data_IF_424650855609
#
_entry.id   IF_424650855609
#
_cell.length_a   1.000
_cell.length_b   1.000
_cell.length_c   1.000
_cell.angle_alpha   90.00
_cell.angle_beta   90.00
_cell.angle_gamma   90.00
#
_symmetry.space_group_name_H-M   'P 1'
#
loop_
_entity.id
_entity.type
_entity.pdbx_description
1 polymer ?
#
# COMPACT_ATOMS: atom_id res chain seq x y z
N UNK A 1 -8.51 -10.25 -1.54
CA UNK A 1 -9.14 -11.50 -0.82
C UNK A 1 -10.66 -11.54 -1.06
N UNK A 2 -11.56 -10.85 -0.73
CA UNK A 2 -13.18 -11.28 -1.23
C UNK A 2 -13.21 -11.39 -2.75
N UNK A 3 -12.37 -10.68 -3.34
CA UNK A 3 -12.30 -10.76 -4.88
C UNK A 3 -12.34 -11.94 -5.72
N UNK A 4 -11.27 -13.26 -5.01
CA UNK A 4 -11.29 -14.16 -5.51
C UNK A 4 -12.15 -15.30 -4.63
N UNK A 5 -12.60 -15.10 -3.71
CA UNK A 5 -12.93 -15.96 -2.20
C UNK A 5 -13.78 -17.19 -2.94
N UNK A 6 -14.70 -16.58 -3.77
CA UNK A 6 -15.76 -17.82 -4.10
C UNK A 6 -15.17 -18.81 -5.37
N UNK A 7 -14.66 -18.02 -5.82
CA UNK A 7 -13.66 -19.38 -6.89
C UNK A 7 -12.27 -20.09 -6.18
N UNK A 8 -12.02 -19.51 -5.08
CA UNK A 8 -10.67 -19.99 -5.02
C UNK A 8 -10.86 -21.21 -3.92
N UNK A 9 -12.68 -20.99 -3.14
CA UNK A 9 -13.35 -21.86 -2.41
C UNK A 9 -13.36 -23.24 -3.66
N UNK A 10 -14.11 -23.09 -4.87
CA UNK A 10 -14.34 -23.83 -5.16
C UNK A 10 -13.39 -24.78 -5.62
N UNK A 11 -11.95 -24.18 -6.36
CA UNK A 11 -10.68 -24.77 -6.52
C UNK A 11 -10.40 -25.76 -5.81
N UNK A 12 -10.69 -24.96 -4.48
CA UNK A 12 -9.48 -26.08 -3.37
C UNK A 12 -10.68 -26.91 -3.10
N UNK A 13 -11.63 -26.63 -2.48
CA UNK A 13 -12.98 -27.70 -2.28
C UNK A 13 -12.96 -27.56 -0.51
N UNK A 14 -12.55 -26.04 -0.79
CA UNK A 14 -12.36 -25.52 1.17
C UNK A 14 -13.22 -24.41 1.69
N UNK A 15 -13.85 -24.04 2.13
CA UNK A 15 -14.57 -23.05 2.72
C UNK A 15 -13.25 -21.72 3.28
N UNK A 16 -13.70 -20.48 2.71
CA UNK A 16 -12.07 -19.31 3.37
C UNK A 16 -13.31 -18.33 4.63
N UNK A 17 -12.69 -18.77 5.77
CA UNK A 17 -13.34 -17.50 6.07
C UNK A 17 -12.42 -16.67 6.62
N UNK A 18 -12.76 -15.29 6.56
CA UNK A 18 -12.51 -14.06 6.63
C UNK A 18 -12.85 -13.48 8.31
N UNK A 19 -11.21 -13.96 9.46
CA UNK A 19 -11.42 -13.35 10.34
C UNK A 19 -10.42 -11.97 10.70
N UNK A 20 -11.38 -11.14 11.42
CA UNK A 20 -10.93 -9.17 11.56
C UNK A 20 -9.98 -9.65 12.40
N UNK A 21 -8.59 -9.23 12.82
CA UNK A 21 -8.29 -8.68 13.78
C UNK A 21 -7.96 -7.59 13.97
N UNK A 22 -8.31 -6.50 13.91
CA UNK A 22 -8.02 -5.09 14.10
C UNK A 22 -7.44 -4.60 15.09
N UNK A 23 -6.10 -3.74 14.99
CA UNK A 23 -5.38 -3.29 15.90
C UNK A 23 -3.56 -3.25 15.61
N UNK A 24 -3.16 -1.80 15.57
CA UNK A 24 -1.88 -1.56 15.67
C UNK A 24 -1.30 -1.60 14.25
N UNK A 25 -1.90 -1.55 13.13
CA UNK A 25 -1.23 -1.42 11.96
C UNK A 25 -1.36 -2.69 11.50
N UNK A 26 -2.07 -3.46 12.48
CA UNK A 26 -1.87 -5.56 11.85
C UNK A 26 -0.65 -6.20 12.84
N UNK A 27 -0.47 -5.76 13.50
CA UNK A 27 0.60 -6.35 15.16
C UNK A 27 0.05 -7.27 15.34
N UNK A 28 -1.65 -7.43 15.74
CA UNK A 28 -2.35 -7.90 16.46
C UNK A 28 -2.71 -9.55 15.62
N UNK A 29 -3.29 -9.11 14.34
CA UNK A 29 -2.93 -10.50 13.43
C UNK A 29 -2.09 -10.70 13.20
N UNK A 30 -0.85 -10.46 12.39
CA UNK A 30 0.27 -10.82 12.39
C UNK A 30 0.86 -11.68 13.57
N UNK A 31 0.85 -11.31 15.05
CA UNK A 31 1.21 -12.19 16.29
C UNK A 31 0.41 -13.52 16.05
N UNK A 32 -1.06 -13.15 15.67
CA UNK A 32 -1.79 -14.62 15.86
C UNK A 32 -1.11 -15.62 14.39
N UNK A 33 -0.97 -14.84 13.38
CA UNK A 33 -0.17 -15.84 12.41
C UNK A 33 0.66 -16.25 12.57
N UNK A 34 1.68 -15.54 13.51
CA UNK A 34 2.87 -16.32 14.04
C UNK A 34 3.04 -17.31 14.42
N UNK A 35 1.96 -17.68 15.65
CA UNK A 35 1.74 -18.44 16.36
C UNK A 35 0.56 -19.73 15.92
N UNK A 36 0.26 -19.20 14.57
CA UNK A 36 -0.90 -20.62 14.02
C UNK A 36 -0.03 -21.88 13.45
N UNK A 37 -0.17 -22.77 13.39
CA UNK A 37 0.47 -24.34 12.44
C UNK A 37 0.69 -23.84 11.14
N UNK A 38 1.59 -24.30 10.91
CA UNK A 38 2.29 -23.90 8.93
C UNK A 38 1.35 -24.88 8.44
N UNK A 39 0.10 -25.27 8.76
CA UNK A 39 -0.76 -26.43 7.97
C UNK A 39 -1.36 -26.20 6.60
N UNK A 40 -1.19 -24.62 6.57
CA UNK A 40 -2.35 -24.47 5.23
C UNK A 40 -3.77 -23.89 5.42
N UNK A 41 -3.74 -24.05 6.64
CA UNK A 41 -5.36 -23.73 7.08
C UNK A 41 -5.87 -21.94 7.07
N UNK A 42 -4.36 -21.53 7.96
CA UNK A 42 -4.48 -20.30 8.22
C UNK A 42 -3.24 -18.84 7.80
N UNK A 43 -4.15 -18.02 7.14
CA UNK A 43 -2.99 -17.53 6.24
C UNK A 43 -3.23 -15.77 6.54
N UNK A 44 -2.23 -14.96 6.69
CA UNK A 44 -2.24 -13.66 6.93
C UNK A 44 -2.41 -12.61 5.68
N UNK A 45 -3.48 -11.88 5.70
CA UNK A 45 -3.44 -11.36 4.50
C UNK A 45 -3.29 -9.67 4.98
N UNK A 46 -2.35 -8.94 4.71
CA UNK A 46 -2.03 -7.68 4.49
C UNK A 46 -1.50 -7.36 3.94
N UNK A 47 -1.32 -5.57 3.60
CA UNK A 47 -0.40 -4.63 2.97
C UNK A 47 1.26 -4.88 3.27
N UNK A 48 1.93 -5.40 2.30
CA UNK A 48 3.64 -5.58 2.16
C UNK A 48 4.14 -3.86 3.27
N UNK A 49 3.64 -2.98 3.02
CA UNK A 49 3.80 -1.83 3.79
C UNK A 49 2.79 -1.97 5.24
N UNK A 50 1.93 -2.07 5.59
CA UNK A 50 1.50 -2.19 6.62
C UNK A 50 2.37 -3.25 7.26
N UNK A 51 2.65 -4.53 7.00
CA UNK A 51 3.56 -5.58 7.38
C UNK A 51 4.76 -4.95 7.57
N UNK A 52 5.34 -4.42 7.18
CA UNK A 52 6.52 -3.62 7.10
C UNK A 52 6.77 -2.58 8.48
N UNK A 53 5.70 -1.39 8.26
CA UNK A 53 5.80 -0.50 9.33
C UNK A 53 4.94 -1.03 10.81
N UNK A 54 4.10 -2.30 10.63
CA UNK A 54 4.29 -2.82 12.40
C UNK A 54 5.56 -3.13 13.02
N UNK A 55 6.61 -3.39 11.49
CA UNK A 55 7.57 -4.10 12.46
C UNK A 55 8.93 -2.88 12.85
N UNK A 56 9.03 -1.90 11.61
CA UNK A 56 9.46 -0.84 11.99
C UNK A 56 8.97 -0.10 13.26
N UNK A 57 7.88 0.33 13.10
CA UNK A 57 7.45 1.52 13.65
C UNK A 57 6.81 1.56 14.76
N UNK A 58 6.14 0.17 15.08
CA UNK A 58 5.25 -0.30 16.26
C UNK A 58 5.57 -1.18 16.66
N UNK A 59 7.05 -1.94 16.44
CA UNK A 59 7.70 -2.83 18.04
C UNK A 59 7.30 -3.96 17.82
N UNK A 60 6.65 -4.73 16.79
CA UNK A 60 5.98 -6.04 16.37
C UNK A 60 6.77 -6.96 17.07
N UNK A 61 6.39 -7.88 17.37
CA UNK A 61 7.04 -8.63 18.04
C UNK A 61 7.68 -10.00 16.67
N UNK A 62 7.12 -9.57 15.43
CA UNK A 62 7.69 -10.49 14.45
C UNK A 62 8.49 -9.68 13.17
N UNK A 63 8.85 -10.96 12.55
CA UNK A 63 10.04 -10.42 11.52
C UNK A 63 9.71 -10.69 10.15
N UNK A 64 9.83 -10.37 9.06
CA UNK A 64 9.52 -11.18 8.04
C UNK A 64 9.75 -12.42 8.12
N UNK A 65 10.82 -13.01 8.55
CA UNK A 65 11.08 -14.06 8.59
C UNK A 65 10.10 -15.31 9.55
N UNK A 66 8.94 -15.04 10.05
CA UNK A 66 7.88 -15.79 10.43
C UNK A 66 6.61 -15.72 9.93
N UNK A 67 7.21 -15.25 8.75
CA UNK A 67 5.96 -15.58 7.36
C UNK A 67 6.62 -16.39 5.99
N UNK A 68 5.48 -16.89 5.87
CA UNK A 68 6.09 -17.44 4.81
C UNK A 68 5.76 -17.31 3.47
N UNK A 69 6.12 -16.25 2.57
CA UNK A 69 5.16 -15.76 1.33
C UNK A 69 4.32 -16.25 0.79
N UNK A 70 3.05 -16.06 -0.22
CA UNK A 70 2.44 -17.22 -0.75
C UNK A 70 2.09 -16.47 -2.41
N UNK A 71 1.87 -15.05 -2.36
CA UNK A 71 1.40 -14.37 -3.21
C UNK A 71 0.58 -13.02 -3.34
N UNK A 72 0.64 -11.99 -4.05
CA UNK A 72 0.46 -10.84 -3.80
C UNK A 72 -1.45 -11.40 -4.08
N UNK A 73 -2.33 -10.18 -4.04
CA UNK A 73 -3.76 -10.62 -4.52
C UNK A 73 -4.23 -8.80 -5.46
N UNK A 74 -3.42 -8.17 -4.59
CA UNK A 74 -3.61 -6.69 -5.60
C UNK A 74 -2.92 -5.52 -5.30
N UNK A 75 -3.01 -5.13 -6.00
CA UNK A 75 -2.02 -3.84 -6.07
C UNK A 75 -2.93 -2.29 -5.85
N UNK A 76 -2.57 -1.46 -4.66
CA UNK A 76 -3.25 -0.08 -4.61
C UNK A 76 -2.50 0.61 -5.00
N UNK A 77 -2.94 1.38 -6.25
CA UNK A 77 -2.00 2.90 -6.21
C UNK A 77 -2.09 3.51 -4.85
N UNK A 78 -1.44 4.69 -5.21
CA UNK A 78 -1.33 6.07 -4.41
C UNK A 78 -1.47 7.00 -5.08
N UNK A 79 -2.07 7.55 -4.51
CA UNK A 79 -2.81 8.78 -5.55
C UNK A 79 -2.27 10.01 -4.61
N UNK A 80 -1.72 11.59 -4.95
CA UNK A 80 -1.17 12.27 -4.87
C UNK A 80 -2.01 13.96 -5.27
N UNK A 81 -3.18 14.14 -4.15
CA UNK A 81 -4.44 14.64 -5.24
C UNK A 81 -4.53 16.25 -4.43
N UNK A 82 -4.52 17.17 -4.58
CA UNK A 82 -5.32 18.22 -4.08
C UNK A 82 -6.70 19.16 -4.32
N UNK A 83 -7.04 19.60 -3.80
CA UNK A 83 -8.65 20.61 -4.46
C UNK A 83 -8.77 20.67 -5.88
N UNK A 84 -9.56 20.53 -6.74
CA UNK A 84 -9.74 20.88 -8.07
C UNK A 84 -9.41 22.47 -8.21
N UNK A 85 -9.81 23.42 -7.72
CA UNK A 85 -9.46 24.48 -7.69
C UNK A 85 -8.27 25.17 -7.02
N UNK A 86 -7.64 24.17 -6.40
CA UNK A 86 -6.46 24.19 -6.07
C UNK A 86 -5.45 25.00 -6.96
N UNK A 87 -4.65 26.23 -6.58
CA UNK A 87 -3.81 26.73 -7.65
C UNK A 87 -2.77 25.79 -7.98
N UNK A 88 -2.21 24.80 -7.74
CA UNK A 88 -1.41 23.19 -7.83
C UNK A 88 -2.05 22.76 -8.85
N UNK A 89 -1.22 22.47 -10.12
CA UNK A 89 -2.00 22.01 -11.42
C UNK A 89 -1.32 20.73 -11.54
N UNK A 90 -0.06 20.82 -11.11
CA UNK A 90 0.52 19.57 -11.25
C UNK A 90 1.13 19.19 -9.74
N UNK A 91 2.49 18.16 -9.47
CA UNK A 91 3.28 17.94 -9.27
C UNK A 91 4.41 18.86 -8.53
N UNK A 92 5.02 19.20 -9.59
CA UNK A 92 5.82 20.55 -9.20
C UNK A 92 5.43 21.53 -9.07
N UNK A 93 4.28 22.46 -9.17
CA UNK A 93 3.78 23.30 -8.63
C UNK A 93 3.87 23.35 -7.36
N UNK A 94 3.31 22.07 -6.43
CA UNK A 94 3.06 22.22 -5.13
C UNK A 94 4.88 21.57 -4.12
N UNK A 95 5.34 20.94 -5.02
CA UNK A 95 6.98 21.10 -4.47
C UNK A 95 7.46 22.53 -4.11
N UNK A 96 7.40 23.29 -5.35
CA UNK A 96 8.04 24.32 -5.74
C UNK A 96 7.10 25.23 -4.89
N UNK A 97 6.00 25.62 -4.44
CA UNK A 97 5.61 26.12 -3.40
C UNK A 97 5.22 26.14 -2.20
N UNK A 98 5.94 24.97 -1.62
CA UNK A 98 6.23 24.05 -0.40
C UNK A 98 7.42 24.51 -0.02
N UNK A 99 8.65 24.83 -0.67
CA UNK A 99 9.79 25.74 -0.44
C UNK A 99 9.54 27.40 0.16
N UNK A 100 8.28 28.03 0.26
CA UNK A 100 7.87 29.14 0.45
C UNK A 100 6.80 29.43 1.49
N UNK A 101 6.27 28.66 0.90
CA UNK A 101 5.23 28.02 2.07
C UNK A 101 4.87 26.83 3.00
N UNK A 102 4.48 27.12 4.23
CA UNK A 102 3.96 25.98 5.25
C UNK A 102 2.55 25.03 4.84
N UNK A 103 3.18 24.38 3.65
CA UNK A 103 1.70 23.68 2.74
C UNK A 103 1.69 22.41 3.90
N UNK A 104 0.44 21.87 4.29
CA UNK A 104 -0.21 20.90 4.71
C UNK A 104 -0.63 19.56 4.30
N UNK A 105 -0.13 18.25 3.96
CA UNK A 105 -0.21 17.06 3.72
C UNK A 105 -1.04 16.11 4.78
N UNK A 106 -1.95 15.51 3.70
CA UNK A 106 -2.41 14.26 4.60
C UNK A 106 -1.81 13.20 4.38
N UNK A 107 -1.29 11.79 5.57
CA UNK A 107 -1.64 10.83 5.06
C UNK A 107 -2.53 9.83 6.38
N UNK A 108 -2.77 8.52 5.53
CA UNK A 108 -3.50 7.60 6.56
C UNK A 108 -2.79 7.27 8.35
N UNK A 109 -1.37 7.79 7.89
CA UNK A 109 -1.04 7.31 9.25
C UNK A 109 0.56 8.02 9.56
N UNK A 110 0.60 8.32 10.97
CA UNK A 110 2.09 8.65 10.94
C UNK A 110 3.16 7.86 10.80
N UNK A 111 4.22 8.03 9.92
CA UNK A 111 5.76 7.26 9.67
C UNK A 111 4.62 6.31 8.64
N UNK A 112 3.67 6.37 7.40
CA UNK A 112 3.18 5.66 6.86
C UNK A 112 4.25 5.46 5.26
N UNK A 113 4.45 5.08 4.51
CA UNK A 113 5.26 4.79 2.95
C UNK A 113 4.56 6.20 2.30
N UNK A 114 4.17 6.84 2.67
CA UNK A 114 3.18 7.97 1.84
C UNK A 114 3.81 9.07 2.38
N UNK A 115 3.91 8.93 3.99
CA UNK A 115 4.59 10.41 4.31
C UNK A 115 5.96 10.27 4.30
N UNK A 116 6.92 8.61 4.25
CA UNK A 116 8.04 8.69 4.23
C UNK A 116 8.43 9.60 2.62
N UNK A 117 7.84 9.23 1.24
CA UNK A 117 8.08 9.23 0.41
C UNK A 117 7.36 11.01 0.18
N UNK A 118 6.72 12.06 0.45
CA UNK A 118 6.76 13.12 0.55
C UNK A 118 8.11 13.90 1.57
N UNK A 119 8.16 13.26 2.57
CA UNK A 119 9.85 13.53 3.16
C UNK A 119 11.17 13.72 2.33
N UNK A 120 11.16 12.43 1.58
CA UNK A 120 12.19 12.36 0.46
C UNK A 120 12.46 13.14 -0.68
N UNK A 121 11.28 13.25 -0.71
CA UNK A 121 11.14 14.62 -2.21
C UNK A 121 11.44 15.94 -1.18
N UNK A 122 10.94 16.13 -0.40
CA UNK A 122 10.91 17.59 0.49
C UNK A 122 12.24 17.15 0.76
N UNK A 123 13.32 16.78 1.44
CA UNK A 123 14.30 16.57 1.42
C UNK A 123 15.45 17.02 -0.40
N UNK A 124 14.94 16.29 -0.88
CA UNK A 124 15.61 16.36 -2.36
C UNK A 124 15.06 17.76 -2.91
N UNK A 125 14.25 18.26 -2.72
CA UNK A 125 13.46 19.68 -3.59
C UNK A 125 13.36 20.98 -2.24
N UNK A 126 14.25 20.80 -1.41
CA UNK A 126 14.87 21.61 -0.31
C UNK A 126 13.42 22.47 0.42
N UNK A 127 12.55 21.12 0.85
CA UNK A 127 11.30 21.64 1.18
C UNK A 127 10.73 21.11 2.62
N UNK A 128 9.61 21.83 3.27
CA UNK A 128 8.98 21.20 5.03
C UNK A 128 7.98 21.42 4.25
N UNK A 129 7.10 20.41 4.86
CA UNK A 129 5.45 20.42 4.44
C UNK A 129 4.97 19.94 6.09
N UNK A 130 3.62 20.79 6.28
CA UNK A 130 3.22 19.61 7.95
C UNK A 130 2.68 18.83 7.56
N UNK A 131 2.98 17.74 7.85
CA UNK A 131 2.26 16.68 7.92
C UNK A 131 0.85 16.20 9.04
N UNK A 132 0.50 15.70 8.26
CA UNK A 132 -1.24 15.71 9.25
C UNK A 132 -1.92 14.09 9.32
N UNK A 133 -1.14 13.16 10.12
CA UNK A 133 -1.96 12.12 10.25
C UNK A 133 -3.42 11.81 10.31
N UNK A 134 -4.38 10.93 9.07
CA UNK A 134 -5.45 11.50 9.26
C UNK A 134 -6.10 9.71 9.07
N UNK A 135 -6.82 9.40 9.70
CA UNK A 135 -7.23 7.94 9.76
C UNK A 135 -7.86 7.69 8.94
N UNK A 136 -7.60 6.74 7.84
CA UNK A 136 -8.61 6.27 6.77
C UNK A 136 -8.50 7.09 5.61
N UNK A 137 -8.58 6.66 4.33
CA UNK A 137 -8.29 7.30 3.10
C UNK A 137 -9.63 8.03 2.60
N UNK A 138 -10.73 8.18 2.94
CA UNK A 138 -12.06 9.06 2.52
C UNK A 138 -12.09 9.87 3.26
N UNK A 139 -11.54 9.92 4.65
CA UNK A 139 -11.55 11.17 5.77
C UNK A 139 -10.20 12.14 5.28
N UNK A 140 -9.28 11.36 4.77
CA UNK A 140 -8.35 12.14 4.54
C UNK A 140 -8.12 13.07 3.26
N UNK A 141 -9.14 12.15 2.40
CA UNK A 141 -10.05 13.05 1.00
C UNK A 141 -10.84 14.26 1.04
N UNK A 142 -11.49 13.86 2.42
CA UNK A 142 -12.69 14.97 2.50
C UNK A 142 -12.15 16.06 3.81
N UNK A 143 -11.08 15.73 3.69
CA UNK A 143 -10.35 17.06 4.35
C UNK A 143 -9.43 18.06 3.37
N UNK A 144 -8.67 17.24 2.72
CA UNK A 144 -8.47 17.94 1.50
C UNK A 144 -9.55 19.19 0.51
N UNK A 145 -10.78 18.03 0.24
CA UNK A 145 -11.88 18.78 -0.02
C UNK A 145 -12.47 20.10 0.90
N UNK A 146 -12.51 19.98 2.04
CA UNK A 146 -12.38 21.06 3.28
C UNK A 146 -11.48 22.56 3.25
N UNK A 147 -10.28 22.10 2.90
CA UNK A 147 -9.35 23.07 2.50
C UNK A 147 -8.39 22.82 4.07
N UNK A 148 -8.73 21.87 4.53
CA UNK A 148 -7.87 21.63 6.05
C UNK A 148 -6.13 21.12 5.68
N UNK A 149 -6.33 20.59 4.47
CA UNK A 149 -4.72 20.41 4.15
C UNK A 149 -4.72 20.72 2.60
N UNK A 150 -3.52 20.66 1.87
CA UNK A 150 -3.10 20.90 0.43
C UNK A 150 -3.44 20.18 0.12
N UNK A 151 -2.55 18.96 0.28
CA UNK A 151 -2.62 17.63 -0.23
C UNK A 151 -3.34 16.62 0.44
N UNK A 152 -3.24 15.59 -0.20
CA UNK A 152 -3.59 14.30 0.81
C UNK A 152 -2.57 12.81 -0.65
N UNK A 153 -2.35 12.30 0.32
CA UNK A 153 -1.04 10.89 -0.58
C UNK A 153 -1.56 9.82 0.35
N UNK A 154 -3.03 9.20 -0.46
CA UNK A 154 -3.33 7.97 -0.13
C UNK A 154 -4.22 7.19 -1.07
N UNK A 155 -4.49 6.16 -1.25
CA UNK A 155 -5.18 5.00 -1.95
C UNK A 155 -6.84 6.09 -2.41
N UNK A 156 -6.69 5.69 -3.56
CA UNK A 156 -8.45 6.16 -3.93
C UNK A 156 -9.42 5.65 -3.31
N UNK A 157 -10.31 6.61 -3.09
CA UNK A 157 -11.74 6.33 -2.09
C UNK A 157 -12.77 6.17 -3.01
N UNK A 158 -12.99 6.75 -4.32
CA UNK A 158 -14.02 6.82 -5.06
C UNK A 158 -14.61 8.35 -5.26
N UNK A 159 -14.06 9.48 -4.84
CA UNK A 159 -14.28 10.88 -4.78
C UNK A 159 -13.08 11.31 -5.73
N UNK A 160 -12.37 11.16 -6.36
CA UNK A 160 -11.19 11.37 -6.98
C UNK A 160 -11.23 12.13 -8.02
N UNK A 161 -12.73 12.33 -8.33
CA UNK A 161 -13.46 12.71 -9.52
C UNK A 161 -13.81 14.36 -9.07
N UNK A 162 -13.84 14.26 -7.54
CA UNK A 162 -13.59 15.87 -6.71
C UNK A 162 -12.48 16.54 -7.02
N UNK A 163 -11.71 15.89 -6.89
CA UNK A 163 -10.11 16.16 -6.91
C UNK A 163 -9.05 16.16 -8.65
N UNK A 164 -7.87 17.06 -8.15
CA UNK A 164 -6.99 16.47 -9.20
C UNK A 164 -6.15 16.08 -8.26
N UNK A 165 -5.42 14.68 -9.09
CA UNK A 165 -4.30 14.17 -9.07
C UNK A 165 -3.64 14.64 -9.60
N UNK A 166 -2.26 14.64 -9.16
CA UNK A 166 -0.80 15.22 -9.10
C UNK A 166 0.08 14.47 -10.17
N UNK A 167 -0.01 13.00 -9.07
CA UNK A 167 1.01 11.93 -9.34
C UNK A 167 0.30 10.75 -8.68
N UNK A 168 0.77 9.70 -9.53
CA UNK A 168 0.37 8.32 -8.80
C UNK A 168 1.91 7.61 -8.22
N UNK A 169 2.02 6.95 -7.08
CA UNK A 169 2.62 6.20 -6.57
C UNK A 169 3.05 4.54 -7.14
N UNK A 170 3.35 4.38 -9.01
CA UNK A 170 3.72 3.08 -9.42
C UNK A 170 4.29 3.22 -10.63
N UNK A 171 5.02 2.33 -10.58
CA UNK A 171 5.94 1.79 -11.85
C UNK A 171 5.57 2.57 -13.11
N UNK A 172 4.23 2.08 -13.68
CA UNK A 172 3.99 2.86 -14.69
C UNK A 172 2.66 3.49 -14.76
N UNK A 173 2.06 4.16 -15.23
CA UNK A 173 0.72 5.15 -15.58
C UNK A 173 -0.58 3.91 -14.86
N UNK A 174 -1.14 5.22 -14.06
CA UNK A 174 -2.47 4.33 -14.07
C UNK A 174 -3.33 3.89 -14.99
N UNK A 175 -3.57 3.01 -15.70
CA UNK A 175 -4.64 2.75 -16.57
C UNK A 175 -6.48 3.58 -15.83
N UNK A 176 -6.67 3.84 -14.84
CA UNK A 176 -7.95 4.66 -14.60
C UNK A 176 -7.41 6.08 -14.85
N UNK A 177 -6.30 6.40 -15.04
CA UNK A 177 -5.91 8.03 -15.03
C UNK A 177 -4.66 7.92 -15.92
N UNK A 178 -4.89 8.17 -17.15
CA UNK A 178 -3.59 7.64 -18.24
C UNK A 178 -2.57 8.99 -18.53
N UNK A 179 -3.43 10.19 -17.97
CA UNK A 179 -2.77 11.33 -18.38
C UNK A 179 -2.07 11.68 -16.77
N UNK A 180 -2.05 10.89 -15.81
CA UNK A 180 -1.40 11.26 -14.63
C UNK A 180 -0.01 11.28 -14.54
N UNK A 181 0.83 11.65 -14.09
CA UNK A 181 2.32 11.05 -14.39
C UNK A 181 2.44 10.16 -13.04
N UNK A 182 3.65 9.42 -13.49
CA UNK A 182 4.09 8.86 -12.08
C UNK A 182 4.84 9.68 -11.56
N UNK A 183 5.55 9.52 -9.90
CA UNK A 183 6.77 9.68 -9.52
C UNK A 183 7.94 9.54 -10.02
N UNK A 184 7.76 8.31 -10.56
CA UNK A 184 8.90 7.51 -11.07
C UNK A 184 9.40 8.73 -12.40
N UNK A 185 8.60 8.80 -13.39
CA UNK A 185 8.47 10.18 -14.51
C UNK A 185 8.60 11.54 -13.92
N UNK A 186 8.25 12.01 -13.18
CA UNK A 186 9.05 13.51 -12.35
C UNK A 186 10.05 13.00 -12.26
N UNK A 187 10.97 11.91 -12.03
CA UNK A 187 12.35 12.06 -11.48
C UNK A 187 12.34 12.17 -9.90
N UNK A 188 10.85 11.62 -9.13
CA UNK A 188 11.26 11.08 -7.28
C UNK A 188 11.76 9.68 -7.15
N UNK A 189 11.78 9.53 -5.96
CA UNK A 189 11.83 8.06 -5.33
C UNK A 189 10.37 7.78 -5.31
N UNK A 190 9.91 7.01 -5.88
CA UNK A 190 8.76 5.85 -6.00
C UNK A 190 9.34 5.08 -4.31
N UNK A 191 8.45 5.12 -3.35
CA UNK A 191 8.79 4.22 -2.29
C UNK A 191 8.29 2.80 -2.86
N UNK A 192 8.50 2.06 -1.86
CA UNK A 192 7.69 0.68 -2.13
C UNK A 192 5.67 0.70 -3.27
N UNK A 193 5.58 0.04 -3.92
CA UNK A 193 4.10 -0.07 -4.17
C UNK A 193 3.11 -0.96 -3.20
N UNK A 194 1.66 -0.29 -3.01
CA UNK A 194 0.92 -1.27 -2.15
C UNK A 194 0.65 -2.46 -2.65
N UNK A 195 1.25 -3.18 -2.28
CA UNK A 195 0.40 -4.80 -2.59
C UNK A 195 -0.46 -5.35 -1.28
N UNK A 196 -1.58 -5.90 -1.41
CA UNK A 196 -2.54 -6.67 -0.66
C UNK A 196 -1.95 -8.16 -1.04
N UNK A 197 -1.45 -8.94 -0.13
CA UNK A 197 -0.26 -10.08 0.02
C UNK A 197 -1.24 -10.86 0.79
N UNK A 198 -0.97 -12.10 0.31
CA UNK A 198 -1.06 -13.67 1.33
C UNK A 198 0.09 -13.80 1.94
N UNK A 199 0.04 -14.49 3.37
CA UNK A 199 1.33 -15.00 3.46
C UNK A 199 0.76 -15.93 4.69
N UNK A 200 1.58 -16.81 4.73
CA UNK A 200 1.69 -18.26 5.89
C UNK A 200 2.09 -18.07 6.97
N UNK A 201 2.05 -18.75 8.06
CA UNK A 201 3.16 -19.34 8.88
C UNK A 201 4.05 -19.62 8.77
N UNK A 202 5.58 -19.25 9.32
CA UNK A 202 7.15 -20.00 9.12
C UNK A 202 7.28 -21.21 8.73
N UNK A 203 7.53 -22.00 7.93
CA UNK A 203 7.45 -23.25 7.49
C UNK A 203 6.53 -23.95 7.13
N UNK A 204 5.17 -23.31 6.68
CA UNK A 204 4.28 -24.35 5.70
C UNK A 204 5.25 -24.70 4.42
N UNK A 205 4.76 -26.01 4.33
CA UNK A 205 5.18 -26.62 3.27
C UNK A 205 5.33 -26.10 1.99
N UNK A 206 6.22 -26.50 1.10
CA UNK A 206 6.29 -25.53 -0.25
C UNK A 206 5.07 -26.28 -1.51
N UNK A 207 4.81 -27.20 -1.05
CA UNK A 207 3.27 -27.98 -2.31
C UNK A 207 2.51 -26.90 -1.85
N UNK A 208 1.95 -27.23 0.00
CA UNK A 208 1.12 -26.06 0.31
C UNK A 208 1.04 -24.78 -0.41
N UNK A 209 2.48 -24.24 -0.04
CA UNK A 209 2.29 -22.59 -0.82
C UNK A 209 2.12 -22.21 -2.50
N UNK A 210 2.79 -23.08 -3.27
CA UNK A 210 2.42 -23.98 -4.23
C UNK A 210 0.93 -24.14 -4.60
N UNK A 211 0.20 -24.90 -4.36
CA UNK A 211 -1.32 -25.41 -4.13
C UNK A 211 -1.75 -24.05 -4.13
N UNK A 212 -1.90 -23.20 -3.32
CA UNK A 212 -2.20 -21.90 -3.22
C UNK A 212 -2.11 -20.77 -4.18
N UNK A 213 -0.89 -20.69 -4.16
CA UNK A 213 -0.24 -19.92 -5.27
C UNK A 213 -1.03 -19.97 -6.40
N UNK A 214 -0.83 -21.43 -6.82
CA UNK A 214 -0.94 -21.72 -8.19
C UNK A 214 -2.71 -21.56 -8.19
N UNK A 215 -3.93 -21.90 -6.90
CA UNK A 215 -5.09 -21.68 -7.19
C UNK A 215 -5.27 -19.94 -7.25
N UNK A 216 -4.89 -19.02 -7.38
CA UNK A 216 -5.24 -17.83 -7.08
C UNK A 216 -4.88 -17.42 -8.69
N UNK A 217 -3.42 -17.83 -9.16
CA UNK A 217 -2.72 -17.40 -10.29
C UNK A 217 -4.18 -17.90 -11.23
N UNK A 218 -4.43 -19.32 -11.29
CA UNK A 218 -5.52 -20.27 -12.12
C UNK A 218 -6.77 -18.93 -12.34
N UNK A 219 -7.43 -19.06 -11.33
CA UNK A 219 -8.48 -18.08 -10.68
C UNK A 219 -8.25 -16.91 -11.19
N UNK A 220 -7.62 -15.90 -11.24
CA UNK A 220 -7.12 -14.74 -12.15
C UNK A 220 -7.16 -15.19 -13.86
N UNK A 221 -6.16 -15.97 -14.37
CA UNK A 221 -6.20 -16.38 -15.78
C UNK A 221 -7.71 -16.73 -15.88
N UNK A 222 -8.61 -17.56 -15.17
CA UNK A 222 -9.87 -18.14 -15.77
C UNK A 222 -10.99 -17.10 -15.90
N UNK A 223 -10.99 -16.17 -14.82
CA UNK A 223 -12.24 -15.26 -14.57
C UNK A 223 -11.64 -13.84 -14.51
N UNK A 224 -10.48 -13.33 -15.30
CA UNK A 224 -10.06 -12.34 -15.44
C UNK A 224 -10.67 -10.97 -15.69
N UNK A 225 -11.56 -11.13 -16.21
CA UNK A 225 -12.83 -9.83 -16.80
C UNK A 225 -13.72 -9.54 -15.36
N UNK A 226 -14.38 -10.26 -14.87
CA UNK A 226 -14.78 -10.63 -13.58
C UNK A 226 -13.78 -9.91 -12.32
N UNK A 227 -12.87 -9.85 -12.29
CA UNK A 227 -11.99 -10.06 -11.08
C UNK A 227 -11.42 -8.43 -11.20
N UNK A 228 -11.10 -8.15 -12.63
CA UNK A 228 -10.31 -6.89 -13.10
C UNK A 228 -11.46 -5.97 -12.76
N UNK A 229 -12.31 -6.34 -13.28
CA UNK A 229 -14.15 -5.32 -12.76
C UNK A 229 -14.21 -4.95 -11.54
N UNK A 230 -14.32 -5.93 -10.66
CA UNK A 230 -14.43 -5.90 -9.31
C UNK A 230 -13.07 -5.25 -8.41
N UNK A 231 -11.97 -5.37 -9.11
CA UNK A 231 -10.97 -4.71 -8.45
C UNK A 231 -11.12 -3.33 -9.17
N UNK A 232 -11.10 -2.96 -10.12
CA UNK A 232 -11.58 -1.72 -10.46
C UNK A 232 -12.85 -0.74 -9.60
N UNK A 233 -13.56 -1.62 -9.21
CA UNK A 233 -14.45 -0.84 -8.30
C UNK A 233 -14.34 -1.00 -6.96
N UNK A 234 -12.89 -1.38 -6.40
CA UNK A 234 -12.46 -0.72 -5.31
C UNK A 234 -11.19 0.10 -4.92
N UNK A 235 -11.05 0.82 -6.46
CA UNK A 235 -9.93 1.40 -6.88
C UNK A 235 -8.61 0.07 -6.66
N UNK A 236 -8.28 -0.62 -7.36
CA UNK A 236 -7.65 -1.54 -6.82
C UNK A 236 -7.01 -2.05 -8.24
N UNK A 237 -5.85 -2.99 -8.37
CA UNK A 237 -5.60 -3.73 -9.33
C UNK A 237 -4.98 -4.94 -9.10
N UNK A 238 -5.59 -6.02 -9.70
CA UNK A 238 -5.47 -7.05 -9.47
C UNK A 238 -4.84 -7.78 -10.23
N UNK A 239 -3.78 -8.39 -9.35
CA UNK A 239 -2.42 -8.76 -9.67
C UNK A 239 -1.54 -9.68 -8.44
N UNK A 240 -1.48 -10.94 -9.26
CA UNK A 240 -0.87 -11.95 -8.73
C UNK A 240 0.72 -12.26 -9.04
N UNK A 241 1.07 -12.23 -8.29
CA UNK A 241 2.70 -12.71 -8.48
C UNK A 241 3.23 -13.54 -6.81
N UNK A 242 4.23 -14.20 -7.68
CA UNK A 242 4.62 -15.44 -7.02
C UNK A 242 5.47 -15.06 -5.56
N UNK A 243 5.39 -16.45 -5.02
CA UNK A 243 6.47 -16.19 -2.98
C UNK A 243 7.75 -15.57 -3.01
N UNK A 244 8.40 -15.42 -4.50
CA UNK A 244 9.97 -15.19 -4.70
C UNK A 244 9.55 -13.63 -4.59
N UNK A 245 9.03 -13.02 -5.88
CA UNK A 245 8.68 -11.42 -6.07
C UNK A 245 8.28 -10.77 -4.86
N UNK A 246 7.38 -11.14 -4.03
CA UNK A 246 6.92 -10.85 -2.70
C UNK A 246 7.60 -11.00 -1.87
N UNK A 247 8.54 -12.01 -1.35
CA UNK A 247 9.62 -11.85 -0.81
C UNK A 247 10.71 -11.09 -1.05
N UNK A 248 10.81 -10.67 -2.09
CA UNK A 248 11.76 -9.75 -2.50
C UNK A 248 10.93 -8.57 -2.17
N UNK A 249 9.80 -7.76 -2.74
CA UNK A 249 8.88 -6.75 -1.98
C UNK A 249 8.88 -6.65 -0.99
N UNK A 250 8.92 -7.66 -0.06
CA UNK A 250 8.50 -7.37 1.20
C UNK A 250 10.07 -6.67 1.76
N UNK A 251 11.02 -7.05 1.44
CA UNK A 251 12.44 -6.91 1.85
C UNK A 251 12.82 -5.38 1.94
N UNK A 252 12.44 -5.32 0.50
CA UNK A 252 12.83 -3.92 -0.34
C UNK A 252 11.99 -2.76 0.18
N UNK A 253 10.44 -3.43 0.18
CA UNK A 253 9.80 -2.32 1.35
C UNK A 253 9.97 -2.40 2.92
N UNK A 254 10.88 -3.23 3.38
CA UNK A 254 11.43 -3.14 5.11
C UNK A 254 12.65 -1.94 4.64
N UNK A 255 13.45 -2.29 3.83
CA UNK A 255 14.90 -1.61 4.00
C UNK A 255 14.90 -0.09 3.36
N UNK A 256 13.33 -0.13 2.91
CA UNK A 256 12.71 1.59 2.40
C UNK A 256 12.61 2.13 3.46
N UNK A 257 11.71 1.34 3.85
CA UNK A 257 10.87 1.87 5.37
C UNK A 257 12.35 2.42 6.73
N UNK A 258 13.06 1.13 7.18
CA UNK A 258 14.04 1.43 7.89
C UNK A 258 14.96 2.52 7.78
N UNK A 259 15.36 2.57 6.58
CA UNK A 259 16.34 3.88 5.64
C UNK A 259 15.77 4.88 6.07
N UNK A 260 14.41 5.23 5.58
CA UNK A 260 13.53 6.48 5.88
C UNK A 260 13.11 6.84 7.15
N UNK A 261 12.98 5.77 7.84
CA UNK A 261 12.72 6.73 9.15
C UNK A 261 13.87 6.92 10.10
N UNK A 262 14.66 6.07 10.12
CA UNK A 262 16.23 6.47 10.12
C UNK A 262 16.01 7.93 10.01
N UNK A 263 16.25 8.37 8.83
CA UNK A 263 16.46 9.71 8.22
C UNK A 263 15.84 11.14 8.81
N UNK A 264 14.49 10.31 8.77
CA UNK A 264 13.55 11.40 9.69
C UNK A 264 13.79 11.42 11.21
N UNK A 265 14.47 10.47 11.61
CA UNK A 265 14.49 10.90 13.01
C UNK A 265 16.40 10.96 13.79
N UNK A 266 16.73 11.38 12.46
CA UNK A 266 17.82 12.08 12.70
C UNK A 266 17.68 13.36 13.02
N UNK A 267 18.62 14.06 13.67
CA UNK A 267 18.86 15.35 13.81
C UNK A 267 19.02 16.34 12.53
N UNK A 268 18.30 17.10 12.14
CA UNK A 268 18.81 18.21 10.97
C UNK A 268 19.83 18.65 11.42
N UNK A 269 21.60 18.19 10.86
CA UNK A 269 22.33 19.00 11.00
C UNK A 269 22.51 20.63 10.72
#
# INVERSE_FOLDING_TARGET
>A
MRLFKDHVEKLLGQPMVMIYKPGAAGVIAGAYVKESKPDGYTFFVISNTSLVSSMVTRKADFTLDDFTPICTLTLSPIIFAVKKDSPYKTFKDFTEAATTKKLKYGTTAALSATQLIVEAIGRQEGFQAIHVPIAGGAKAMATVLGGHVDMAGVSPTGIESQLRILAVVLQNRWEAYPDVPTLKELGYPIGPEVYFSLYAPKGTPKEIVDRIHGAYTRVLAEHREEITKRAKGINQIARVLGPEELGKMSRDSYDFVKTMVSKIQAPVN
#
